data_IF_487370343905
#
_entry.id   IF_487370343905
#
_cell.length_a   1.000
_cell.length_b   1.000
_cell.length_c   1.000
_cell.angle_alpha   90.00
_cell.angle_beta   90.00
_cell.angle_gamma   90.00
#
_symmetry.space_group_name_H-M   'P 1'
#
loop_
_entity.id
_entity.type
_entity.pdbx_description
1 polymer ?
#
# COMPACT_ATOMS: atom_id res chain seq x y z
N UNK A 1 11.40 -57.74 12.33
CA UNK A 1 11.30 -56.07 11.23
C UNK A 1 11.37 -55.25 11.63
N UNK A 2 12.68 -55.04 12.31
CA UNK A 2 13.15 -53.92 13.08
C UNK A 2 13.22 -52.69 12.36
N UNK A 3 12.50 -52.05 12.11
CA UNK A 3 13.09 -50.99 11.73
C UNK A 3 14.19 -49.87 12.42
N UNK A 4 15.45 -49.88 12.37
CA UNK A 4 16.30 -49.59 12.71
C UNK A 4 16.11 -48.38 12.02
N UNK A 5 15.86 -47.01 12.81
CA UNK A 5 15.96 -45.54 11.83
C UNK A 5 17.28 -45.19 11.95
N UNK A 6 18.16 -45.86 10.71
CA UNK A 6 19.60 -45.35 10.70
C UNK A 6 19.52 -43.63 10.46
N UNK A 7 20.77 -43.64 11.70
CA UNK A 7 20.63 -41.95 11.75
C UNK A 7 21.21 -41.50 10.34
N UNK A 8 21.73 -42.17 9.54
CA UNK A 8 21.43 -41.65 7.99
C UNK A 8 20.62 -41.45 7.33
N UNK A 9 19.04 -41.77 8.00
CA UNK A 9 17.95 -41.20 7.57
C UNK A 9 17.18 -39.96 7.23
N UNK A 10 18.44 -39.06 8.95
CA UNK A 10 17.50 -37.83 8.91
C UNK A 10 19.05 -36.76 8.29
N UNK A 11 19.98 -37.31 8.06
CA UNK A 11 20.75 -36.58 6.78
C UNK A 11 20.23 -36.68 5.35
N UNK A 12 19.89 -37.93 5.12
CA UNK A 12 19.45 -37.85 3.90
C UNK A 12 17.81 -37.07 3.27
N UNK A 13 16.99 -36.96 4.32
CA UNK A 13 16.12 -35.95 4.44
C UNK A 13 16.27 -34.92 4.30
N UNK A 14 17.25 -34.22 5.37
CA UNK A 14 18.13 -33.09 5.40
C UNK A 14 18.61 -32.35 4.20
N UNK A 15 19.02 -33.23 3.02
CA UNK A 15 19.87 -33.12 1.87
C UNK A 15 18.70 -32.92 0.79
N UNK A 16 17.78 -33.93 0.80
CA UNK A 16 16.65 -33.85 -0.25
C UNK A 16 15.89 -32.42 -0.06
N UNK A 17 15.61 -32.10 1.44
CA UNK A 17 14.75 -30.98 1.57
C UNK A 17 15.52 -29.64 0.80
N UNK A 18 16.95 -29.98 1.19
CA UNK A 18 18.03 -28.96 0.79
C UNK A 18 18.08 -28.89 -0.85
N UNK A 19 18.05 -30.20 -2.17
CA UNK A 19 17.59 -30.11 -3.34
C UNK A 19 16.41 -29.38 -3.52
N UNK A 20 15.46 -29.75 -2.97
CA UNK A 20 14.13 -29.27 -2.95
C UNK A 20 13.88 -27.87 -2.74
N UNK A 21 14.87 -27.37 -1.98
CA UNK A 21 15.02 -25.77 -1.82
C UNK A 21 15.36 -24.95 -2.86
N UNK A 22 16.22 -25.82 -4.12
CA UNK A 22 16.67 -25.45 -5.19
C UNK A 22 16.12 -25.12 -6.08
N UNK A 23 14.76 -25.84 -6.22
CA UNK A 23 13.69 -25.96 -6.99
C UNK A 23 12.97 -24.79 -7.29
N UNK A 24 12.76 -23.90 -5.40
CA UNK A 24 12.60 -23.13 -5.14
C UNK A 24 11.99 -21.60 -6.45
N UNK A 25 11.22 -21.29 -6.66
CA UNK A 25 10.92 -20.02 -7.59
C UNK A 25 10.60 -19.05 -6.49
N UNK A 26 9.61 -19.07 -5.44
CA UNK A 26 9.91 -17.67 -4.64
C UNK A 26 10.56 -18.03 -3.31
N UNK A 27 11.06 -17.18 -3.48
CA UNK A 27 12.26 -16.10 -2.26
C UNK A 27 11.57 -16.84 -0.73
N UNK A 28 10.24 -16.74 -0.50
CA UNK A 28 9.75 -17.04 0.20
C UNK A 28 9.71 -19.05 0.79
N UNK A 29 9.21 -19.36 -0.56
CA UNK A 29 9.37 -20.66 -0.35
C UNK A 29 10.79 -21.42 0.02
N UNK A 30 11.55 -20.48 -0.58
CA UNK A 30 13.32 -21.00 -0.49
C UNK A 30 13.42 -21.13 0.99
N UNK A 31 12.98 -19.77 1.72
CA UNK A 31 14.01 -19.54 2.52
C UNK A 31 12.93 -20.64 3.75
N UNK A 32 11.91 -21.03 3.88
CA UNK A 32 11.35 -21.82 4.95
C UNK A 32 11.44 -23.27 4.23
N UNK A 33 11.99 -24.02 3.32
CA UNK A 33 12.34 -25.15 2.73
C UNK A 33 13.62 -25.26 3.29
N UNK A 34 14.62 -24.22 3.29
CA UNK A 34 16.18 -24.02 3.75
C UNK A 34 15.84 -24.32 5.48
N UNK A 35 14.99 -23.63 6.22
CA UNK A 35 14.45 -23.40 7.12
C UNK A 35 14.25 -25.02 8.00
N UNK A 36 13.57 -26.08 7.20
CA UNK A 36 12.97 -27.34 7.64
C UNK A 36 14.45 -27.80 7.31
N UNK A 37 15.19 -28.13 6.30
CA UNK A 37 16.57 -28.67 5.67
C UNK A 37 17.50 -28.89 7.01
N UNK A 38 17.81 -27.41 7.56
CA UNK A 38 18.64 -26.89 8.10
C UNK A 38 18.37 -27.41 9.83
N UNK A 39 17.14 -27.31 10.13
CA UNK A 39 16.69 -27.69 11.50
C UNK A 39 16.94 -29.09 11.78
N UNK A 40 16.66 -29.80 10.55
CA UNK A 40 16.64 -31.13 10.58
C UNK A 40 18.40 -31.97 10.76
N UNK A 41 19.23 -30.79 10.03
CA UNK A 41 20.47 -31.34 9.85
C UNK A 41 21.58 -30.59 11.30
N UNK A 42 20.69 -29.74 11.96
CA UNK A 42 21.07 -29.27 13.13
C UNK A 42 20.81 -30.31 14.14
N UNK A 43 19.72 -30.72 13.96
CA UNK A 43 19.28 -31.51 15.43
C UNK A 43 20.26 -33.32 14.81
N UNK A 44 20.08 -33.56 13.74
CA UNK A 44 20.89 -34.63 13.80
C UNK A 44 22.60 -34.35 14.29
N UNK A 45 22.96 -33.19 13.81
CA UNK A 45 24.48 -32.78 14.52
C UNK A 45 24.84 -32.59 15.69
N UNK A 46 23.59 -32.65 16.69
CA UNK A 46 23.32 -32.27 18.53
C UNK A 46 23.69 -33.43 18.36
N UNK A 47 22.66 -34.30 18.15
CA UNK A 47 22.77 -35.99 19.32
C UNK A 47 23.79 -36.89 18.45
N UNK A 48 24.77 -36.52 17.95
CA UNK A 48 25.61 -37.05 17.53
C UNK A 48 26.88 -36.42 17.66
N UNK A 49 27.15 -35.44 18.67
CA UNK A 49 28.02 -34.51 19.15
C UNK A 49 28.71 -33.55 18.28
N UNK A 50 28.18 -33.39 16.96
CA UNK A 50 29.18 -32.70 15.90
C UNK A 50 28.97 -31.15 16.02
N UNK A 51 29.51 -30.80 16.86
CA UNK A 51 29.14 -29.29 17.51
C UNK A 51 29.38 -27.81 16.47
N UNK A 52 30.86 -28.26 15.46
CA UNK A 52 30.98 -27.42 14.56
C UNK A 52 29.64 -27.95 13.35
N UNK A 53 29.22 -28.86 13.14
CA UNK A 53 28.18 -28.49 11.91
C UNK A 53 26.85 -28.37 12.70
N UNK A 54 26.40 -28.47 14.19
CA UNK A 54 25.26 -28.21 14.85
C UNK A 54 25.61 -26.46 14.40
N UNK A 55 26.35 -25.56 14.90
CA UNK A 55 26.89 -23.93 14.84
C UNK A 55 26.31 -23.76 14.13
N UNK A 56 26.97 -24.23 12.46
CA UNK A 56 26.79 -24.12 11.16
C UNK A 56 25.15 -23.64 11.06
N UNK A 57 24.64 -25.28 11.07
CA UNK A 57 23.48 -25.08 10.65
C UNK A 57 21.96 -24.27 11.51
N UNK A 58 22.58 -24.14 12.47
CA UNK A 58 21.66 -23.34 13.22
C UNK A 58 21.91 -21.95 13.05
N UNK A 59 22.77 -21.67 12.98
CA UNK A 59 23.29 -20.61 12.07
C UNK A 59 22.16 -20.01 10.95
N UNK A 60 22.51 -20.92 10.17
CA UNK A 60 21.66 -20.69 8.97
C UNK A 60 20.21 -21.03 9.42
N UNK A 61 20.01 -21.45 9.85
CA UNK A 61 18.13 -21.47 10.70
C UNK A 61 17.65 -20.08 10.55
N UNK A 62 18.52 -19.14 12.07
CA UNK A 62 18.35 -18.08 12.82
C UNK A 62 18.30 -17.13 11.40
N UNK A 63 19.11 -17.52 10.40
CA UNK A 63 18.82 -16.30 9.47
C UNK A 63 17.99 -16.73 8.68
N UNK A 64 17.51 -17.34 7.81
CA UNK A 64 16.34 -17.78 6.96
C UNK A 64 15.14 -17.80 7.92
N UNK A 65 15.00 -17.95 8.99
CA UNK A 65 14.18 -17.87 9.73
C UNK A 65 13.62 -16.32 10.12
N UNK A 66 14.62 -15.18 10.48
CA UNK A 66 14.22 -13.84 10.25
C UNK A 66 13.93 -13.43 8.81
N UNK A 67 14.53 -13.97 7.63
CA UNK A 67 13.81 -13.62 6.54
C UNK A 67 12.49 -14.32 6.31
N UNK A 68 12.03 -15.40 6.26
CA UNK A 68 10.65 -16.12 6.35
C UNK A 68 9.64 -14.78 7.25
N UNK A 69 10.06 -14.78 8.50
CA UNK A 69 9.52 -13.85 9.11
C UNK A 69 8.99 -12.26 8.43
N UNK A 70 9.75 -11.33 8.25
CA UNK A 70 10.16 -10.60 7.59
C UNK A 70 8.94 -10.75 6.18
N UNK A 71 9.60 -11.48 5.67
CA UNK A 71 8.49 -11.28 4.10
C UNK A 71 7.20 -11.75 4.81
N UNK A 72 6.60 -12.86 5.58
CA UNK A 72 5.57 -13.23 6.10
C UNK A 72 4.56 -11.40 6.75
N UNK A 73 5.20 -10.81 7.91
CA UNK A 73 5.24 -9.44 7.79
C UNK A 73 5.01 -8.77 6.99
N UNK A 74 5.83 -8.29 5.99
CA UNK A 74 5.64 -7.42 4.61
C UNK A 74 4.07 -8.01 3.69
N UNK A 75 4.35 -9.80 3.68
CA UNK A 75 3.18 -9.75 3.16
C UNK A 75 1.42 -10.09 3.94
N UNK A 76 1.30 -9.36 5.19
CA UNK A 76 0.14 -9.81 6.48
C UNK A 76 -0.56 -8.59 5.80
N UNK A 77 -1.61 -8.76 5.01
CA UNK A 77 -2.89 -7.49 5.24
C UNK A 77 -3.31 -7.44 6.06
N UNK A 78 -3.09 -5.72 6.35
CA UNK A 78 -4.21 -5.28 7.11
C UNK A 78 -5.51 -5.03 6.94
N UNK A 79 -6.22 -5.81 8.08
CA UNK A 79 -7.61 -5.66 7.71
C UNK A 79 -8.24 -3.96 7.83
N UNK A 80 -8.51 -3.39 6.49
CA UNK A 80 -9.40 -2.27 6.61
C UNK A 80 -10.82 -2.50 7.46
N UNK A 81 -10.87 -1.30 7.75
CA UNK A 81 -12.60 -0.57 8.25
C UNK A 81 -13.31 -0.96 7.29
N UNK A 82 -14.65 -1.40 7.26
CA UNK A 82 -15.44 -1.60 6.66
C UNK A 82 -15.91 -0.25 5.73
N UNK A 83 -16.19 0.72 6.40
CA UNK A 83 -16.40 2.01 5.92
C UNK A 83 -15.23 2.78 4.69
N UNK A 84 -14.07 2.01 4.76
CA UNK A 84 -12.70 2.71 4.41
C UNK A 84 -12.72 1.58 3.42
N UNK A 85 -13.05 0.39 3.37
CA UNK A 85 -12.80 -1.06 2.31
C UNK A 85 -13.34 -0.55 0.98
N UNK A 86 -14.52 -0.05 1.35
CA UNK A 86 -15.46 0.60 -0.32
C UNK A 86 -14.59 1.45 -0.66
N UNK A 87 -13.53 2.71 0.10
CA UNK A 87 -12.78 3.92 -0.57
C UNK A 87 -11.77 3.10 -1.56
N UNK A 88 -11.16 2.65 -0.24
CA UNK A 88 -9.94 1.85 -1.02
C UNK A 88 -10.17 0.61 -2.36
N UNK A 89 -11.05 0.22 -2.11
CA UNK A 89 -11.31 -0.45 -3.74
C UNK A 89 -11.74 0.04 -4.95
N UNK A 90 -12.26 1.57 -4.42
CA UNK A 90 -13.00 2.20 -5.46
C UNK A 90 -11.92 2.57 -5.88
N UNK A 91 -10.94 4.05 -5.35
CA UNK A 91 -10.55 5.37 -5.58
C UNK A 91 -8.99 4.68 -5.14
N UNK A 92 -8.75 3.99 -4.66
CA UNK A 92 -6.99 4.11 -4.07
C UNK A 92 -6.61 2.24 -4.43
N UNK A 93 -7.06 1.74 -5.69
CA UNK A 93 -6.85 0.16 -5.30
C UNK A 93 -5.21 0.08 -5.63
N UNK A 94 -4.57 1.27 -6.47
CA UNK A 94 -3.16 1.13 -6.71
C UNK A 94 -2.47 0.95 -5.82
N UNK A 95 -2.48 1.46 -3.92
CA UNK A 95 -2.23 1.34 -3.08
C UNK A 95 -2.09 0.02 -2.29
N UNK A 96 -1.47 -0.73 -1.74
CA UNK A 96 -2.17 -1.72 -0.92
C UNK A 96 -2.60 -0.99 0.30
N UNK A 97 -3.57 -2.22 1.11
CA UNK A 97 -4.10 -2.11 2.22
C UNK A 97 -3.27 -0.91 3.36
N UNK A 98 -2.23 -1.53 3.74
CA UNK A 98 -1.51 -0.89 4.75
C UNK A 98 -0.79 0.53 4.43
N UNK A 99 -0.42 0.46 3.01
CA UNK A 99 -0.24 1.99 2.44
C UNK A 99 -1.64 2.80 2.58
N UNK A 100 -2.74 2.55 1.99
CA UNK A 100 -3.42 3.49 1.75
C UNK A 100 -3.77 4.23 3.31
N UNK A 101 -3.92 2.73 4.30
CA UNK A 101 -4.27 2.81 5.96
C UNK A 101 -3.25 3.98 6.19
N UNK A 102 -2.43 3.54 6.46
CA UNK A 102 -1.24 4.77 6.33
C UNK A 102 -1.33 6.29 6.23
N UNK A 103 -1.47 6.29 4.75
CA UNK A 103 -1.76 7.53 4.39
C UNK A 103 -2.98 7.91 4.97
N UNK A 104 -3.71 7.52 4.71
CA UNK A 104 -5.32 7.93 5.06
C UNK A 104 -5.47 8.32 6.41
N UNK A 105 -4.77 8.02 7.44
CA UNK A 105 -4.04 8.33 8.78
C UNK A 105 -3.21 10.06 8.77
N UNK A 106 -2.63 9.89 7.75
CA UNK A 106 -2.20 11.31 7.47
C UNK A 106 -2.68 13.09 7.25
N UNK A 107 -4.37 12.27 6.88
CA UNK A 107 -5.35 13.31 7.07
C UNK A 107 -6.35 13.65 7.85
N UNK A 108 -7.42 14.47 7.65
CA UNK A 108 -8.26 14.98 8.95
C UNK A 108 -9.62 14.58 8.36
N UNK A 109 -10.52 14.00 8.53
CA UNK A 109 -11.73 13.57 8.67
C UNK A 109 -12.31 15.38 8.84
N UNK A 110 -13.00 16.07 8.21
CA UNK A 110 -13.99 17.32 8.20
C UNK A 110 -15.02 17.25 7.72
N UNK A 111 -16.47 18.27 8.25
CA UNK A 111 -17.35 18.77 7.98
C UNK A 111 -17.11 19.81 6.84
N UNK A 112 -17.35 20.29 5.68
CA UNK A 112 -17.73 21.61 5.49
C UNK A 112 -18.65 21.78 4.78
N UNK A 113 -18.79 23.24 4.41
CA UNK A 113 -19.52 23.67 3.59
C UNK A 113 -19.05 25.36 3.11
N UNK A 114 -20.01 25.64 1.88
CA UNK A 114 -19.78 26.77 0.68
C UNK A 114 -18.51 26.49 -0.07
N UNK A 115 -17.50 27.70 0.50
CA UNK A 115 -16.62 27.28 -0.66
C UNK A 115 -15.19 26.43 -0.29
N UNK A 116 -14.41 25.45 -0.45
CA UNK A 116 -13.43 24.50 -0.55
C UNK A 116 -12.21 25.14 -1.04
N UNK A 117 -12.57 25.55 -1.81
CA UNK A 117 -11.39 26.28 -2.67
C UNK A 117 -11.65 27.13 -3.59
N UNK A 118 -10.16 27.99 -3.32
CA UNK A 118 -10.76 29.47 -4.30
C UNK A 118 -10.03 29.35 -6.16
N UNK A 119 -10.42 30.21 -6.81
CA UNK A 119 -9.63 30.17 -8.09
C UNK A 119 -8.16 30.98 -7.91
N UNK A 120 -7.04 30.82 -8.38
CA UNK A 120 -5.85 31.45 -8.38
C UNK A 120 -5.16 30.84 -7.03
N UNK A 121 -5.58 30.29 -6.19
CA UNK A 121 -4.94 30.05 -4.91
C UNK A 121 -3.98 29.20 -4.86
N UNK A 122 -3.40 28.87 -4.06
CA UNK A 122 -2.56 27.29 -3.98
C UNK A 122 -3.21 26.73 -2.68
N UNK A 123 -3.81 25.69 -2.60
CA UNK A 123 -4.22 24.70 -1.46
C UNK A 123 -3.78 24.46 -0.80
N UNK A 124 -3.86 24.80 0.60
CA UNK A 124 -2.81 24.47 1.89
C UNK A 124 -3.08 22.82 2.16
N UNK A 125 -4.28 21.99 1.46
CA UNK A 125 -4.78 20.57 1.61
C UNK A 125 -5.20 20.96 0.32
N UNK A 126 -4.50 18.55 0.31
CA UNK A 126 -5.95 17.97 -1.35
C UNK A 126 -6.90 17.45 -0.26
N UNK A 127 -8.21 17.83 -1.24
CA UNK A 127 -8.96 17.24 -0.41
C UNK A 127 -9.39 16.24 -1.13
N UNK A 128 -10.50 15.31 -0.56
CA UNK A 128 -10.76 14.01 -0.92
C UNK A 128 -12.67 13.80 -0.65
N UNK A 129 -13.81 14.13 -1.41
CA UNK A 129 -15.05 14.24 -0.71
C UNK A 129 -15.50 12.70 -0.48
N UNK A 130 -15.50 12.51 0.76
CA UNK A 130 -16.54 11.25 1.25
C UNK A 130 -17.70 11.25 1.02
N UNK A 131 -18.47 12.05 1.68
CA UNK A 131 -19.68 12.19 0.95
C UNK A 131 -20.32 13.67 0.63
N UNK A 132 -21.55 13.36 -0.19
CA UNK A 132 -21.57 14.98 -0.73
C UNK A 132 -21.02 15.17 -1.56
N UNK A 133 -21.48 16.30 -2.22
CA UNK A 133 -21.26 17.14 -3.92
C UNK A 133 -20.95 18.61 -3.72
N UNK A 134 -19.67 18.81 -4.31
CA UNK A 134 -19.50 20.08 -5.09
C UNK A 134 -19.55 20.22 -6.22
N UNK A 135 -18.91 21.38 -6.89
CA UNK A 135 -19.17 21.94 -8.22
C UNK A 135 -17.60 22.70 -8.30
N UNK A 136 -17.43 22.72 -9.45
CA UNK A 136 -16.23 23.55 -10.02
C UNK A 136 -16.58 24.92 -10.86
N UNK A 137 -16.58 25.94 -10.15
CA UNK A 137 -16.89 26.99 -11.43
C UNK A 137 -15.43 27.73 -11.77
N UNK A 138 -15.54 28.16 -13.00
CA UNK A 138 -14.43 28.93 -13.26
C UNK A 138 -14.91 30.12 -14.42
N UNK A 139 -14.59 31.20 -14.00
CA UNK A 139 -15.01 32.47 -14.46
C UNK A 139 -16.91 32.52 -14.09
N UNK A 140 -17.20 32.30 -13.03
CA UNK A 140 -18.17 32.35 -12.41
C UNK A 140 -19.34 31.42 -13.38
N UNK A 141 -18.89 30.68 -14.16
CA UNK A 141 -19.69 29.28 -15.03
C UNK A 141 -19.33 28.26 -13.96
N UNK A 142 -20.46 27.34 -13.46
CA UNK A 142 -20.16 25.84 -13.31
C UNK A 142 -19.31 24.92 -14.73
N UNK A 143 -18.33 24.35 -14.56
CA UNK A 143 -17.76 23.61 -15.32
C UNK A 143 -17.94 22.28 -15.25
N UNK A 144 -17.68 21.79 -14.25
CA UNK A 144 -18.16 20.57 -13.79
C UNK A 144 -18.58 20.19 -12.14
N UNK A 145 -19.31 18.84 -12.48
CA UNK A 145 -19.53 18.59 -10.91
C UNK A 145 -18.30 17.52 -10.65
N UNK A 146 -18.35 17.33 -8.79
CA UNK A 146 -17.64 16.69 -8.21
C UNK A 146 -18.44 15.86 -7.30
N UNK A 147 -18.82 14.67 -7.36
CA UNK A 147 -19.43 13.66 -6.72
C UNK A 147 -18.66 12.96 -5.20
N UNK A 148 -18.85 12.56 -4.67
CA UNK A 148 -18.31 11.49 -3.84
C UNK A 148 -17.28 11.41 -4.38
N UNK A 149 -16.16 10.25 -3.81
CA UNK A 149 -15.17 9.63 -4.27
C UNK A 149 -14.10 10.88 -5.04
N UNK A 150 -14.67 12.17 -5.52
CA UNK A 150 -13.70 12.92 -6.06
C UNK A 150 -12.48 13.95 -5.44
N UNK A 151 -11.32 14.22 -6.24
CA UNK A 151 -11.06 14.96 -5.30
C UNK A 151 -10.70 16.23 -5.53
N UNK A 152 -10.46 17.29 -4.24
CA UNK A 152 -9.77 18.46 -4.81
C UNK A 152 -8.68 18.93 -4.47
N UNK A 153 -8.21 19.88 -5.60
CA UNK A 153 -6.81 20.37 -5.53
C UNK A 153 -5.85 19.88 -5.99
N UNK A 154 -5.68 18.86 -6.48
CA UNK A 154 -4.74 17.70 -7.04
C UNK A 154 -4.04 17.86 -8.29
N UNK A 155 -4.58 19.16 -9.17
CA UNK A 155 -4.06 19.46 -10.39
C UNK A 155 -2.85 20.65 -9.34
N UNK A 156 -3.33 21.21 -8.55
CA UNK A 156 -2.25 22.15 -8.07
C UNK A 156 -0.53 21.87 -7.55
N UNK A 157 -1.41 20.28 -6.85
CA UNK A 157 -0.64 19.69 -5.88
C UNK A 157 0.47 19.20 -7.20
N UNK A 158 0.10 18.59 -8.09
CA UNK A 158 0.90 17.92 -8.93
C UNK A 158 1.39 18.65 -9.90
N UNK A 159 0.69 19.58 -10.32
CA UNK A 159 2.09 20.35 -11.29
C UNK A 159 2.30 22.10 -10.15
N UNK A 160 2.46 21.78 -9.20
CA UNK A 160 2.97 23.45 -8.90
C UNK A 160 2.24 24.49 -8.91
N UNK A 161 1.17 24.43 -9.97
CA UNK A 161 0.59 25.60 -10.23
C UNK A 161 -0.83 26.14 -9.64
N UNK A 162 -1.12 27.44 -9.68
CA UNK A 162 -2.37 28.10 -9.04
C UNK A 162 -3.75 27.14 -9.57
N UNK A 163 -4.46 27.19 -8.77
CA UNK A 163 -5.90 26.36 -9.14
C UNK A 163 -6.77 27.43 -9.99
N UNK A 164 -7.03 26.65 -11.40
CA UNK A 164 -7.74 27.13 -12.16
C UNK A 164 -9.31 27.40 -12.28
N UNK A 165 -10.10 27.35 -10.84
CA UNK A 165 -11.34 27.37 -10.79
C UNK A 165 -11.91 26.79 -9.06
N UNK A 166 -12.71 27.74 -8.89
CA UNK A 166 -13.32 27.74 -7.52
C UNK A 166 -13.92 26.40 -7.21
N UNK A 167 -14.21 26.00 -6.23
CA UNK A 167 -14.55 24.87 -5.84
C UNK A 167 -15.43 24.63 -4.88
N UNK A 168 -17.11 24.73 -5.13
CA UNK A 168 -17.87 24.81 -3.53
C UNK A 168 -18.87 23.58 -3.49
N UNK A 169 -18.71 23.55 -2.17
CA UNK A 169 -19.85 22.75 -1.97
C UNK A 169 -21.39 23.27 -2.08
N UNK A 170 -22.06 21.74 -2.57
CA UNK A 170 -23.43 22.19 -3.06
C UNK A 170 -24.48 22.04 -2.02
N UNK A 171 -23.61 21.96 -0.07
CA UNK A 171 -24.72 21.35 0.62
C UNK A 171 -23.44 20.89 1.58
N UNK A 172 -23.66 20.67 2.96
CA UNK A 172 -22.72 19.74 3.92
C UNK A 172 -22.32 19.01 3.22
N UNK A 173 -20.87 18.58 3.37
CA UNK A 173 -19.70 17.87 2.33
C UNK A 173 -19.09 17.33 3.66
N UNK A 174 -18.88 16.05 3.67
CA UNK A 174 -17.31 15.58 4.37
C UNK A 174 -16.81 15.36 3.71
N UNK A 175 -15.02 15.72 4.33
CA UNK A 175 -14.11 15.68 3.65
C UNK A 175 -12.79 14.95 4.52
N UNK A 176 -11.97 14.33 3.75
CA UNK A 176 -10.74 14.02 4.19
C UNK A 176 -9.89 15.01 3.74
N UNK A 177 -9.06 15.75 4.39
CA UNK A 177 -8.18 16.81 3.80
C UNK A 177 -6.62 16.18 4.31
N UNK A 178 -5.59 16.39 3.59
CA UNK A 178 -4.29 16.20 3.65
C UNK A 178 -3.32 17.38 3.39
N UNK A 179 -2.47 17.98 4.54
CA UNK A 179 -1.79 19.21 4.21
C UNK A 179 -1.24 18.63 3.32
N UNK A 180 -0.50 19.68 2.31
CA UNK A 180 0.29 19.88 1.38
C UNK A 180 1.39 20.14 1.64
N UNK A 181 2.12 20.12 2.92
CA UNK A 181 3.41 19.95 3.46
C UNK A 181 3.81 18.53 3.75
N UNK A 182 2.78 17.61 4.34
CA UNK A 182 2.86 16.26 4.79
C UNK A 182 2.93 16.00 3.68
N UNK A 183 2.27 16.28 2.56
CA UNK A 183 2.58 15.23 1.02
C UNK A 183 3.83 16.07 0.63
N UNK A 184 4.27 16.84 0.34
CA UNK A 184 5.50 17.04 0.21
C UNK A 184 6.44 16.04 0.68
N UNK A 185 6.71 15.79 2.37
CA UNK A 185 7.52 14.60 3.17
C UNK A 185 7.42 13.69 2.44
N UNK A 186 6.23 13.35 2.30
CA UNK A 186 5.69 11.67 1.61
C UNK A 186 6.60 11.41 0.12
N UNK A 187 6.51 12.83 -0.55
CA UNK A 187 7.23 12.67 -1.75
C UNK A 187 8.77 12.70 -1.63
N UNK A 188 9.52 13.14 -0.37
CA UNK A 188 10.71 13.12 -0.64
C UNK A 188 11.45 11.44 0.65
N UNK A 189 10.23 11.74 1.62
CA UNK A 189 10.77 10.34 2.38
C UNK A 189 10.30 8.84 1.73
N UNK A 190 9.19 8.84 1.22
CA UNK A 190 8.53 7.90 0.59
C UNK A 190 8.48 7.70 -1.14
N UNK A 191 9.05 7.71 -2.42
CA UNK A 191 9.06 8.39 -3.42
C UNK A 191 8.42 6.93 -3.54
N UNK A 192 7.88 5.73 -3.72
CA UNK A 192 6.86 4.56 -3.73
C UNK A 192 5.45 5.09 -3.60
N UNK A 193 5.20 5.65 -2.33
CA UNK A 193 4.10 5.82 -2.03
C UNK A 193 3.41 6.66 -2.94
N UNK A 194 4.43 8.06 -2.76
CA UNK A 194 4.04 9.30 -3.83
C UNK A 194 4.20 8.97 -5.00
N UNK A 195 4.49 7.96 -6.08
CA UNK A 195 4.32 7.34 -7.32
C UNK A 195 3.02 7.07 -7.29
N UNK A 196 2.45 5.98 -6.36
CA UNK A 196 0.94 5.28 -5.93
C UNK A 196 0.27 6.25 -6.11
N UNK A 197 0.26 7.47 -5.09
CA UNK A 197 -0.62 8.74 -5.13
C UNK A 197 -0.81 9.21 -6.47
N UNK A 198 0.53 9.71 -7.23
CA UNK A 198 0.21 10.16 -8.59
C UNK A 198 -0.84 9.30 -9.17
N UNK A 199 -0.54 7.75 -9.20
CA UNK A 199 -1.47 6.92 -9.94
C UNK A 199 -2.81 7.17 -9.66
N UNK A 200 -3.07 7.32 -8.12
CA UNK A 200 -4.81 7.25 -7.91
C UNK A 200 -5.51 8.95 -8.24
N UNK A 201 -4.36 9.72 -8.13
CA UNK A 201 -4.76 11.42 -8.78
C UNK A 201 -4.87 11.17 -9.98
N UNK A 202 -4.35 10.85 -10.85
CA UNK A 202 -4.37 10.25 -12.46
C UNK A 202 -5.37 10.29 -12.78
N UNK A 203 -5.87 8.93 -12.38
CA UNK A 203 -7.02 8.19 -12.61
C UNK A 203 -8.44 9.23 -12.00
N UNK A 204 -8.65 9.78 -10.70
CA UNK A 204 -9.56 11.01 -10.60
C UNK A 204 -9.44 12.27 -11.71
N UNK A 205 -8.40 12.39 -12.25
CA UNK A 205 -8.32 13.43 -13.05
C UNK A 205 -9.18 12.84 -14.62
N UNK A 206 -8.77 11.66 -14.73
CA UNK A 206 -9.25 11.35 -16.13
C UNK A 206 -10.42 10.96 -16.44
N UNK A 207 -11.43 10.50 -15.37
CA UNK A 207 -12.69 10.52 -14.95
C UNK A 207 -13.40 11.89 -14.92
N UNK A 208 -12.40 12.33 -14.39
CA UNK A 208 -12.94 14.04 -14.52
C UNK A 208 -13.25 15.02 -15.77
N UNK A 209 -12.43 14.54 -16.43
CA UNK A 209 -12.13 14.66 -17.72
C UNK A 209 -13.52 13.68 -18.65
N UNK A 210 -13.61 12.58 -18.49
CA UNK A 210 -14.35 11.86 -19.02
C UNK A 210 -16.46 12.53 -18.62
N UNK A 211 -16.16 12.90 -17.91
CA UNK A 211 -17.61 13.66 -17.27
C UNK A 211 -17.88 15.20 -17.48
N UNK A 212 -16.73 15.64 -17.53
CA UNK A 212 -17.18 17.22 -18.29
C UNK A 212 -17.16 17.05 -19.85
N UNK A 213 -16.66 15.91 -20.91
CA UNK A 213 -16.23 15.45 -21.93
C UNK A 213 -18.16 15.62 -22.58
N UNK A 214 -18.94 14.61 -21.65
CA UNK A 214 -19.80 13.59 -21.86
C UNK A 214 -21.24 14.70 -21.27
N UNK A 215 -21.02 15.97 -20.67
CA UNK A 215 -21.20 17.29 -20.59
C UNK A 215 -21.65 18.17 -20.99
N UNK A 216 -20.30 18.28 -22.00
CA UNK A 216 -20.34 19.22 -23.39
C UNK A 216 -20.90 18.67 -24.49
N UNK A 217 -21.23 17.66 -24.95
CA UNK A 217 -21.50 17.12 -25.46
C UNK A 217 -23.68 16.50 -25.85
N UNK A 218 -24.08 16.80 -24.69
CA UNK A 218 -25.44 16.82 -24.12
C UNK A 218 -25.75 18.55 -24.48
#
# INVERSE_FOLDING_TARGET
MNIHWTPDLFVHIGYALMLVALLARDILWLRAVLVCAQSNLALYAWTHGLAGMTFWNSLFVVINAVWVLRILRERRAVKLPEALAGIHRRDFAAMGAQEFLRFWNEGQGREAEGRLIADGSHPAELLYLVSGQARVRRQGREIAALPAGSFAGEMSLLTGEPTSADVDALGPVRLQAWPVARLQEIRQRQPQLWTRLQSVLGHDMIEKLRRAAAQAGS
#
